data_IF_084272702573
#
_entry.id   IF_084272702573
#
_cell.length_a   1.000
_cell.length_b   1.000
_cell.length_c   1.000
_cell.angle_alpha   90.00
_cell.angle_beta   90.00
_cell.angle_gamma   90.00
#
_symmetry.space_group_name_H-M   'P 1'
#
loop_
_entity.id
_entity.type
_entity.pdbx_description
1 polymer ?
#
# COMPACT_ATOMS: atom_id res chain seq x y z
N UNK A 1 -20.46 -11.50 -30.82
CA UNK A 1 -20.45 -12.50 -29.65
C UNK A 1 -19.56 -11.83 -29.07
N UNK A 2 -19.22 -11.01 -27.63
CA UNK A 2 -18.02 -10.69 -27.17
C UNK A 2 -18.02 -11.54 -25.88
N UNK A 3 -16.96 -12.27 -26.08
CA UNK A 3 -16.50 -13.18 -24.94
C UNK A 3 -16.51 -12.71 -23.57
N UNK A 4 -18.09 -13.32 -22.61
CA UNK A 4 -17.52 -12.86 -21.56
C UNK A 4 -16.07 -13.32 -20.46
N UNK A 5 -15.18 -11.75 -20.24
CA UNK A 5 -14.32 -12.43 -19.52
C UNK A 5 -14.74 -12.64 -18.22
N UNK A 6 -14.18 -13.53 -17.66
CA UNK A 6 -13.90 -13.59 -16.51
C UNK A 6 -13.70 -12.74 -15.07
N UNK A 7 -13.99 -13.12 -13.92
CA UNK A 7 -13.92 -12.58 -12.90
C UNK A 7 -12.52 -12.88 -12.12
N UNK A 8 -11.12 -12.52 -12.77
CA UNK A 8 -10.12 -12.65 -12.22
C UNK A 8 -10.07 -12.74 -10.23
N UNK A 9 -9.89 -13.81 -10.29
CA UNK A 9 -9.23 -13.60 -8.60
C UNK A 9 -8.13 -12.95 -8.11
N UNK A 10 -8.10 -13.28 -6.92
CA UNK A 10 -6.71 -12.66 -5.93
C UNK A 10 -5.85 -13.91 -6.91
N UNK A 11 -5.10 -13.47 -8.04
CA UNK A 11 -3.83 -14.13 -8.70
C UNK A 11 -3.23 -13.13 -9.36
N UNK A 12 -2.01 -12.89 -8.73
CA UNK A 12 -0.93 -11.78 -10.09
C UNK A 12 -0.19 -12.03 -11.00
N UNK A 13 -0.50 -13.57 -10.87
CA UNK A 13 0.24 -13.95 -12.27
C UNK A 13 -1.31 -13.86 -13.46
N UNK A 14 -2.48 -14.45 -13.08
CA UNK A 14 -3.89 -13.52 -13.92
C UNK A 14 -3.44 -12.40 -14.33
N UNK A 15 -3.43 -11.53 -13.20
CA UNK A 15 -3.72 -10.28 -13.22
C UNK A 15 -2.49 -9.75 -13.59
N UNK A 16 -1.42 -10.29 -13.59
CA UNK A 16 -0.10 -9.61 -15.29
C UNK A 16 -0.62 -10.06 -16.59
N UNK A 17 -0.95 -11.40 -16.80
CA UNK A 17 -1.48 -11.91 -17.93
C UNK A 17 -2.51 -10.75 -18.43
N UNK A 18 -3.31 -10.53 -17.58
CA UNK A 18 -4.72 -10.31 -18.31
C UNK A 18 -4.34 -8.41 -18.50
N UNK A 19 -3.72 -7.67 -17.95
CA UNK A 19 -3.49 -6.15 -17.97
C UNK A 19 -1.71 -5.94 -18.82
N UNK A 20 -0.68 -7.07 -19.55
CA UNK A 20 0.07 -7.19 -19.48
C UNK A 20 1.51 -6.04 -18.62
N UNK A 21 1.12 -6.94 -17.28
CA UNK A 21 2.14 -5.86 -16.44
C UNK A 21 2.92 -6.62 -16.44
N UNK A 22 4.38 -5.95 -16.71
CA UNK A 22 5.56 -6.16 -16.13
C UNK A 22 5.88 -5.90 -15.40
N UNK A 23 6.60 -6.70 -14.11
CA UNK A 23 7.09 -6.67 -13.40
C UNK A 23 8.45 -6.49 -13.20
N UNK A 24 9.14 -5.90 -11.69
CA UNK A 24 10.16 -5.39 -11.56
C UNK A 24 11.05 -5.63 -10.18
N UNK A 25 11.78 -5.83 -10.09
CA UNK A 25 11.98 -6.54 -8.15
C UNK A 25 13.21 -5.37 -8.14
N UNK A 26 13.46 -5.65 -6.94
CA UNK A 26 14.28 -4.80 -5.92
C UNK A 26 15.81 -4.60 -6.19
N UNK A 27 16.30 -5.69 -7.30
CA UNK A 27 17.39 -4.89 -7.92
C UNK A 27 17.52 -3.81 -9.30
N UNK A 28 15.93 -3.69 -9.35
CA UNK A 28 15.30 -3.04 -10.94
C UNK A 28 14.50 -1.82 -10.44
N UNK A 29 14.50 -1.07 -9.08
CA UNK A 29 13.52 -0.50 -8.71
C UNK A 29 13.20 0.58 -9.42
N UNK A 30 14.08 1.40 -10.61
CA UNK A 30 13.23 2.00 -11.91
C UNK A 30 13.28 3.94 -10.69
N UNK A 31 13.10 5.04 -11.28
CA UNK A 31 13.59 6.41 -10.96
C UNK A 31 12.31 6.40 -9.83
N UNK A 32 11.24 5.82 -9.86
CA UNK A 32 9.97 6.47 -8.98
C UNK A 32 10.63 5.75 -7.85
N UNK A 33 10.05 4.23 -7.39
CA UNK A 33 10.52 3.68 -6.71
C UNK A 33 11.98 4.19 -5.60
N UNK A 34 12.96 4.60 -6.49
CA UNK A 34 14.26 4.91 -5.83
C UNK A 34 14.05 6.11 -5.43
N UNK A 35 13.34 7.19 -5.99
CA UNK A 35 12.96 8.56 -5.15
C UNK A 35 12.55 8.47 -3.82
N UNK A 36 11.42 7.66 -3.82
CA UNK A 36 10.34 7.29 -2.91
C UNK A 36 11.03 7.08 -1.34
N UNK A 37 11.69 5.56 -2.28
CA UNK A 37 12.69 4.88 -0.52
C UNK A 37 13.70 5.16 -0.59
N UNK A 38 14.37 5.88 -1.05
CA UNK A 38 15.58 6.76 -0.18
C UNK A 38 15.29 8.22 0.33
N UNK A 39 13.87 8.44 0.55
CA UNK A 39 13.57 9.74 1.52
C UNK A 39 14.11 10.02 2.89
N UNK A 40 14.91 10.60 3.57
CA UNK A 40 15.13 10.62 4.30
C UNK A 40 14.38 12.22 5.31
N UNK A 41 14.56 11.49 6.26
CA UNK A 41 13.84 13.17 6.90
C UNK A 41 14.43 12.91 8.54
N UNK A 42 14.48 14.15 9.68
CA UNK A 42 14.65 14.37 10.68
C UNK A 42 12.93 14.12 11.33
N UNK A 43 13.53 13.39 12.76
CA UNK A 43 12.56 13.65 13.55
C UNK A 43 12.60 13.81 14.42
N UNK A 44 11.31 14.35 15.06
CA UNK A 44 11.51 15.82 16.16
C UNK A 44 11.86 14.63 17.75
N UNK A 45 12.20 15.27 18.72
CA UNK A 45 12.43 14.36 20.07
C UNK A 45 11.25 13.41 20.42
N UNK A 46 10.10 13.77 20.46
CA UNK A 46 8.48 13.39 20.68
C UNK A 46 8.13 12.43 19.08
N UNK A 47 8.82 12.87 18.18
CA UNK A 47 8.62 11.81 17.03
C UNK A 47 9.53 10.26 17.40
N UNK A 48 10.32 10.69 17.83
CA UNK A 48 11.43 9.69 17.93
C UNK A 48 11.09 8.57 18.94
N UNK A 49 10.80 9.41 20.10
CA UNK A 49 9.89 8.38 21.61
C UNK A 49 8.74 7.70 20.66
N UNK A 50 7.89 8.35 20.42
CA UNK A 50 6.64 7.39 19.82
C UNK A 50 6.96 6.40 19.19
N UNK A 51 8.02 6.36 18.05
CA UNK A 51 8.47 5.75 17.30
C UNK A 51 9.58 4.46 17.92
N UNK A 52 10.08 4.93 18.88
CA UNK A 52 10.57 4.12 19.78
C UNK A 52 9.95 3.15 20.75
N UNK A 53 8.95 3.99 21.09
CA UNK A 53 7.98 3.11 21.96
C UNK A 53 6.94 2.05 21.19
N UNK A 54 6.54 2.45 20.19
CA UNK A 54 6.06 1.75 19.24
C UNK A 54 7.20 0.70 18.55
N UNK A 55 7.99 0.39 18.85
CA UNK A 55 9.33 -0.20 18.27
C UNK A 55 9.16 -1.37 19.30
N UNK A 56 9.53 -1.00 20.48
CA UNK A 56 9.40 -1.40 21.67
C UNK A 56 8.53 -2.61 22.04
N UNK A 57 7.54 -1.75 21.80
CA UNK A 57 6.02 -2.80 22.11
C UNK A 57 5.73 -4.13 20.88
N UNK A 58 6.20 -3.46 19.61
CA UNK A 58 6.12 -4.64 18.78
C UNK A 58 7.03 -5.74 18.83
N UNK A 59 8.24 -5.28 19.41
CA UNK A 59 9.49 -6.28 19.91
C UNK A 59 8.52 -7.59 21.03
N UNK A 60 7.64 -7.00 21.79
CA UNK A 60 7.59 -7.82 22.79
C UNK A 60 6.12 -8.40 22.02
N UNK A 61 5.07 -7.83 21.34
CA UNK A 61 3.98 -8.27 21.39
C UNK A 61 3.37 -8.84 19.66
N UNK A 62 4.29 -8.13 18.72
CA UNK A 62 4.25 -8.22 17.33
C UNK A 62 3.46 -9.32 16.60
N UNK A 63 4.49 -10.56 17.46
CA UNK A 63 4.25 -12.04 17.02
C UNK A 63 3.01 -12.52 17.59
N UNK A 64 2.44 -11.76 18.17
CA UNK A 64 1.16 -12.46 18.79
C UNK A 64 0.23 -11.84 18.56
N UNK A 65 -0.38 -10.59 18.17
CA UNK A 65 -0.94 -9.62 17.55
C UNK A 65 -1.27 -10.64 15.81
N UNK A 66 -2.97 -10.50 15.67
CA UNK A 66 -3.77 -10.59 14.39
C UNK A 66 -3.45 -9.51 13.74
N UNK A 67 -4.19 -9.62 11.99
CA UNK A 67 -4.28 -8.60 11.14
C UNK A 67 -4.65 -7.24 12.20
N UNK A 68 -5.97 -7.20 12.39
CA UNK A 68 -6.75 -6.13 12.93
C UNK A 68 -5.70 -5.53 14.18
N UNK A 69 -4.90 -6.21 15.10
CA UNK A 69 -4.05 -5.52 16.13
C UNK A 69 -2.81 -5.34 15.42
N UNK A 70 -2.23 -6.20 14.54
CA UNK A 70 -1.35 -5.49 13.61
C UNK A 70 -1.00 -3.52 12.96
N UNK A 71 -2.54 -3.65 12.68
CA UNK A 71 -3.14 -2.42 12.08
C UNK A 71 -3.49 -1.56 12.98
N UNK A 72 -3.98 -1.29 14.26
CA UNK A 72 -3.97 -0.89 15.35
C UNK A 72 -3.00 -0.34 15.73
N UNK A 73 -2.58 -1.24 16.51
CA UNK A 73 -1.18 -1.17 17.35
C UNK A 73 0.15 -0.82 16.78
N UNK A 74 0.19 -0.77 15.61
CA UNK A 74 1.78 -0.16 14.67
C UNK A 74 1.40 0.32 14.01
N UNK A 75 0.49 -0.12 12.40
CA UNK A 75 0.30 0.40 10.92
C UNK A 75 -0.22 1.69 11.02
N UNK A 76 -1.30 1.67 11.92
CA UNK A 76 -2.06 3.21 12.48
C UNK A 76 -1.36 4.34 13.02
N UNK A 77 -0.75 4.07 14.04
CA UNK A 77 0.33 5.10 14.15
C UNK A 77 1.41 5.54 13.61
N UNK A 78 1.97 4.47 12.99
CA UNK A 78 2.89 4.62 11.61
C UNK A 78 2.32 5.93 10.71
N UNK A 79 1.23 5.24 9.61
CA UNK A 79 0.01 6.97 9.59
C UNK A 79 0.10 8.25 9.80
N UNK A 80 0.07 7.76 11.79
CA UNK A 80 -0.07 8.75 12.14
C UNK A 80 0.86 9.71 12.19
N UNK A 81 2.46 9.25 12.38
CA UNK A 81 3.62 9.76 12.96
C UNK A 81 4.16 10.76 11.21
N UNK A 82 3.67 9.62 10.38
CA UNK A 82 3.98 10.32 8.89
C UNK A 82 3.64 12.01 8.91
N UNK A 83 2.21 12.13 9.29
CA UNK A 83 1.91 13.40 8.96
C UNK A 83 1.04 13.21 7.85
N UNK A 84 0.58 12.15 7.09
CA UNK A 84 0.16 12.07 5.85
C UNK A 84 -0.99 12.93 5.49
N UNK A 85 -1.98 12.84 6.30
CA UNK A 85 -3.36 13.85 6.51
C UNK A 85 -3.19 14.88 6.44
N UNK A 86 -3.46 15.48 5.45
CA UNK A 86 -3.94 17.63 5.19
C UNK A 86 -5.70 17.18 4.92
N UNK A 87 -5.99 18.63 5.81
CA UNK A 87 -7.16 18.65 5.45
C UNK A 87 -7.76 19.02 4.45
N UNK A 88 -8.97 18.54 3.86
CA UNK A 88 -9.11 18.26 2.56
C UNK A 88 -9.03 18.16 1.55
N UNK A 89 -7.41 17.75 1.32
CA UNK A 89 -6.32 17.44 0.07
C UNK A 89 -6.15 15.83 0.53
N UNK A 90 -5.77 15.10 1.65
CA UNK A 90 -5.39 14.03 1.84
C UNK A 90 -5.59 13.18 2.72
N UNK A 91 -6.48 12.50 3.19
CA UNK A 91 -7.18 11.70 4.09
C UNK A 91 -6.94 9.83 4.09
N UNK A 92 -6.26 9.40 4.99
CA UNK A 92 -5.88 7.80 5.54
C UNK A 92 -7.52 7.14 5.26
N UNK A 93 -8.22 6.12 4.59
CA UNK A 93 -9.46 5.78 4.78
C UNK A 93 -9.15 3.64 4.72
N UNK A 94 -9.76 3.07 6.03
CA UNK A 94 -9.93 2.35 6.36
C UNK A 94 -10.82 1.38 5.43
N UNK A 95 -11.20 0.12 5.33
CA UNK A 95 -11.76 -0.85 5.01
C UNK A 95 -12.65 -0.11 3.88
N UNK A 96 -12.49 0.31 2.81
CA UNK A 96 -13.25 0.63 1.75
C UNK A 96 -13.11 -0.22 0.54
N UNK A 97 -14.37 -0.46 0.08
CA UNK A 97 -14.71 -1.68 -1.06
C UNK A 97 -14.41 -0.50 -2.48
N UNK A 98 -13.44 -1.41 -3.74
CA UNK A 98 -13.01 -0.84 -4.87
C UNK A 98 -13.61 -1.49 -5.99
N UNK A 99 -14.22 -0.75 -7.03
CA UNK A 99 -14.38 -2.17 -8.59
C UNK A 99 -14.53 -1.38 -9.72
N UNK A 100 -13.85 -1.72 -10.13
CA UNK A 100 -13.92 -1.20 -11.90
C UNK A 100 -13.96 -2.55 -13.11
N UNK A 101 -14.85 -1.97 -14.05
CA UNK A 101 -14.45 -2.37 -15.40
C UNK A 101 -13.67 -2.24 -16.27
N UNK A 102 -12.56 -3.13 -16.39
CA UNK A 102 -11.19 -2.57 -17.28
C UNK A 102 -11.01 -3.49 -18.15
N UNK A 103 -11.09 -3.40 -19.69
CA UNK A 103 -10.39 -3.91 -20.78
C UNK A 103 -11.44 -5.89 -20.85
N UNK A 104 -12.72 -5.19 -20.51
CA UNK A 104 -14.16 -6.03 -19.88
C UNK A 104 -13.91 -7.05 -18.79
N UNK A 105 -12.81 -7.27 -17.95
CA UNK A 105 -12.43 -7.37 -16.71
C UNK A 105 -13.47 -7.36 -15.64
N UNK A 106 -14.07 -7.73 -14.58
CA UNK A 106 -14.48 -7.27 -13.37
C UNK A 106 -13.71 -7.25 -12.13
N UNK A 107 -13.23 -6.12 -11.61
CA UNK A 107 -12.06 -6.29 -10.31
C UNK A 107 -12.78 -5.95 -9.03
N UNK A 108 -12.74 -5.94 -8.22
CA UNK A 108 -13.31 -5.78 -7.04
C UNK A 108 -12.19 -5.99 -5.69
N UNK A 109 -12.22 -5.20 -4.55
CA UNK A 109 -11.59 -5.66 -3.58
C UNK A 109 -11.59 -4.74 -2.82
N UNK A 110 -11.22 -4.82 -1.21
CA UNK A 110 -11.99 -4.26 0.11
C UNK A 110 -10.11 -4.14 0.28
N UNK A 111 -10.21 -2.55 0.50
CA UNK A 111 -8.76 -2.52 1.46
C UNK A 111 -8.82 -1.96 2.34
N UNK A 112 -7.86 -2.60 3.21
CA UNK A 112 -7.62 -2.51 4.38
C UNK A 112 -7.23 -1.19 5.01
N UNK A 113 -5.87 -0.55 3.98
CA UNK A 113 -6.00 0.93 4.03
C UNK A 113 -5.78 1.48 2.93
N UNK A 114 -6.18 2.98 2.77
CA UNK A 114 -5.84 3.60 1.63
C UNK A 114 -5.57 5.09 1.69
N UNK A 115 -4.79 5.56 0.48
CA UNK A 115 -4.73 7.38 0.68
C UNK A 115 -5.73 7.80 0.13
N UNK A 116 -6.33 8.56 0.39
CA UNK A 116 -7.09 9.46 -1.67
C UNK A 116 -7.51 10.83 -0.89
N UNK A 117 -8.00 11.34 -1.52
CA UNK A 117 -8.64 12.49 -1.73
C UNK A 117 -9.82 12.63 -0.83
N UNK A 118 -10.73 13.76 0.31
CA UNK A 118 -11.62 12.91 0.57
C UNK A 118 -12.95 13.95 0.26
N UNK A 119 -13.18 13.09 -0.16
CA UNK A 119 -15.01 13.82 -1.20
C UNK A 119 -16.09 13.43 0.44
N UNK A 120 -16.19 14.24 1.37
CA UNK A 120 -17.15 14.43 2.29
C UNK A 120 -16.33 13.16 3.39
N UNK A 121 -17.15 11.98 3.58
CA UNK A 121 -16.95 10.96 3.93
C UNK A 121 -16.40 9.50 3.73
N UNK A 122 -16.46 9.99 1.95
CA UNK A 122 -15.62 8.41 0.80
C UNK A 122 -14.50 9.31 0.25
N UNK A 123 -13.71 7.87 0.05
CA UNK A 123 -12.64 8.29 -1.13
C UNK A 123 -12.96 8.93 -2.20
N UNK A 124 -12.06 9.85 -2.75
CA UNK A 124 -12.19 10.26 -4.11
C UNK A 124 -11.16 9.79 -4.88
N UNK A 125 -10.25 10.27 -5.34
CA UNK A 125 -8.66 10.07 -6.22
C UNK A 125 -7.84 9.36 -5.20
N UNK A 126 -7.43 8.33 -5.73
CA UNK A 126 -6.83 7.19 -4.29
C UNK A 126 -5.30 7.46 -4.94
N UNK A 127 -4.20 7.47 -4.08
CA UNK A 127 -2.81 7.58 -4.14
C UNK A 127 -2.08 6.34 -3.91
N UNK A 128 -2.16 5.81 -2.59
CA UNK A 128 -1.79 4.58 -2.45
C UNK A 128 -2.39 3.49 -1.59
N UNK A 129 -2.67 2.47 -1.38
CA UNK A 129 -2.91 1.20 -0.74
C UNK A 129 -2.10 0.26 0.19
N UNK A 130 -2.62 0.01 0.97
CA UNK A 130 -1.90 -1.29 2.03
C UNK A 130 -2.79 -2.12 2.39
N UNK A 131 -2.23 -3.59 2.19
CA UNK A 131 -3.22 -4.76 2.00
C UNK A 131 -2.23 -5.48 3.17
N UNK A 132 -2.86 -6.17 4.28
CA UNK A 132 -1.91 -7.15 5.17
C UNK A 132 -2.97 -8.30 5.08
N UNK A 133 -1.70 -9.40 5.26
CA UNK A 133 -2.12 -10.90 5.07
C UNK A 133 -1.09 -11.48 6.28
N UNK A 134 -2.31 -12.47 7.33
CA UNK A 134 -1.94 -12.90 8.30
C UNK A 134 -2.73 -14.64 7.37
N UNK A 135 -1.29 -15.66 7.35
CA UNK A 135 -2.45 -17.16 6.85
C UNK A 135 -2.79 -17.71 7.90
N UNK A 136 -4.39 -17.56 7.87
CA UNK A 136 -4.78 -18.09 8.30
C UNK A 136 -5.39 -19.20 7.86
N UNK A 137 -5.32 -20.71 8.46
CA UNK A 137 -5.04 -22.14 7.93
C UNK A 137 -6.44 -22.18 6.62
N UNK A 138 -6.11 -22.06 5.85
CA UNK A 138 -7.11 -22.60 4.45
C UNK A 138 -7.06 -21.01 3.37
N UNK A 139 -6.80 -19.71 3.88
CA UNK A 139 -6.86 -18.71 2.88
C UNK A 139 -6.11 -19.02 1.53
N UNK A 140 -6.26 -18.70 0.15
CA UNK A 140 -5.39 -18.72 -0.77
C UNK A 140 -5.62 -17.04 -1.06
N UNK A 141 -5.45 -15.85 -0.15
CA UNK A 141 -5.57 -14.39 -0.87
C UNK A 141 -3.82 -14.25 -0.63
N UNK A 142 -4.24 -13.92 -1.91
CA UNK A 142 -2.57 -13.01 -2.44
C UNK A 142 -2.89 -11.80 -1.55
N UNK A 143 -2.15 -11.35 -1.09
CA UNK A 143 -1.91 -9.75 -0.86
C UNK A 143 -1.79 -8.67 -1.73
N UNK A 144 -0.65 -9.36 -2.35
CA UNK A 144 0.39 -8.29 -3.48
C UNK A 144 -0.82 -8.40 -4.45
N UNK A 145 -1.79 -9.50 -5.00
CA UNK A 145 -2.76 -9.67 -6.07
C UNK A 145 -4.04 -8.58 -5.22
N UNK A 146 -4.13 -8.68 -4.40
CA UNK A 146 -5.34 -7.73 -3.75
C UNK A 146 -4.94 -5.99 -4.04
N UNK A 147 -3.48 -5.47 -3.72
CA UNK A 147 -2.87 -4.57 -4.05
C UNK A 147 -2.67 -4.14 -5.36
N UNK A 148 -2.30 -4.65 -5.85
CA UNK A 148 -2.42 -4.91 -7.84
C UNK A 148 -3.60 -4.12 -8.30
N UNK A 149 -4.71 -5.19 -7.98
CA UNK A 149 -6.06 -5.14 -8.27
C UNK A 149 -6.83 -3.78 -7.51
N UNK A 150 -6.03 -3.37 -6.11
CA UNK A 150 -6.66 -2.13 -6.14
C UNK A 150 -6.22 -0.99 -6.96
N UNK A 151 -4.91 -1.02 -7.18
CA UNK A 151 -3.93 0.09 -8.15
C UNK A 151 -4.81 0.20 -9.45
N UNK A 152 -4.81 -1.51 -10.05
CA UNK A 152 -5.34 -0.82 -11.65
C UNK A 152 -6.70 -0.66 -11.35
N UNK A 153 -7.27 -0.51 -10.45
CA UNK A 153 -8.61 -0.22 -10.05
C UNK A 153 -8.72 1.63 -10.17
N UNK A 154 -7.59 1.91 -9.61
CA UNK A 154 -7.31 3.44 -9.00
C UNK A 154 -6.60 4.06 -10.25
N UNK A 155 -5.95 3.30 -11.04
CA UNK A 155 -5.13 3.81 -12.28
C UNK A 155 -6.37 4.18 -13.32
N UNK A 156 -7.35 2.94 -13.07
CA UNK A 156 -8.43 3.57 -13.93
C UNK A 156 -9.84 4.60 -13.55
N UNK A 157 -9.54 4.59 -12.32
CA UNK A 157 -10.85 5.45 -11.89
C UNK A 157 -10.17 7.05 -11.99
N UNK A 158 -8.95 7.09 -11.83
CA UNK A 158 -8.32 8.33 -12.16
C UNK A 158 -7.39 9.30 -13.25
N UNK A 159 -7.90 7.95 -14.52
CA UNK A 159 -7.92 8.76 -15.60
C UNK A 159 -7.02 9.40 -16.05
N UNK A 160 -5.45 8.90 -15.15
CA UNK A 160 -4.46 9.98 -15.74
C UNK A 160 -3.20 8.82 -16.11
N UNK A 161 -2.02 9.69 -15.76
CA UNK A 161 -0.99 9.05 -16.44
C UNK A 161 0.08 8.77 -14.90
N UNK A 162 -0.58 8.99 -13.92
CA UNK A 162 -0.15 9.46 -12.76
C UNK A 162 0.34 7.86 -11.86
N UNK A 163 1.69 7.86 -11.21
CA UNK A 163 1.55 6.42 -10.63
C UNK A 163 0.61 6.26 -9.61
N UNK A 164 0.32 5.32 -9.13
CA UNK A 164 -0.20 4.56 -7.89
C UNK A 164 0.75 3.79 -7.13
N UNK A 165 1.07 4.25 -5.97
CA UNK A 165 1.76 3.62 -4.95
C UNK A 165 0.80 2.46 -4.28
N UNK A 166 1.78 1.54 -3.37
CA UNK A 166 1.17 0.69 -2.29
C UNK A 166 1.72 -0.10 -1.78
N UNK A 167 1.85 -1.14 -0.66
CA UNK A 167 2.44 -1.67 -0.40
C UNK A 167 1.55 -2.74 0.26
N UNK A 168 2.55 -4.12 0.73
CA UNK A 168 1.77 -5.59 1.15
C UNK A 168 2.45 -5.74 2.70
N UNK A 169 1.74 -6.27 3.78
CA UNK A 169 2.05 -6.79 4.68
C UNK A 169 2.07 -8.54 4.85
N UNK A 170 2.90 -9.37 5.03
CA UNK A 170 3.02 -10.63 5.05
C UNK A 170 3.43 -10.72 6.33
N UNK A 171 3.01 -11.59 7.64
CA UNK A 171 3.56 -11.36 8.94
C UNK A 171 3.94 -9.89 9.31
N UNK A 172 5.29 -9.36 9.28
CA UNK A 172 5.79 -8.46 9.59
C UNK A 172 6.38 -7.63 8.09
N UNK A 173 6.78 -8.64 7.50
CA UNK A 173 7.48 -8.72 6.39
C UNK A 173 6.84 -7.65 5.76
N UNK A 174 6.79 -6.09 5.30
CA UNK A 174 6.67 -5.60 4.49
C UNK A 174 7.18 -5.18 2.81
N UNK A 175 6.52 -4.57 1.84
CA UNK A 175 6.78 -4.49 0.62
C UNK A 175 6.47 -3.12 -0.07
N UNK A 176 6.78 -2.38 -0.47
CA UNK A 176 6.60 -1.05 -1.09
C UNK A 176 6.38 -1.60 -2.55
N UNK A 177 5.12 -1.10 -3.26
CA UNK A 177 4.83 -0.91 -4.80
C UNK A 177 4.88 0.08 -5.66
N UNK A 178 5.31 -0.34 -6.80
CA UNK A 178 4.61 1.34 -7.89
C UNK A 178 3.95 0.61 -8.74
N UNK A 179 2.87 0.99 -9.15
CA UNK A 179 2.30 0.52 -10.66
C UNK A 179 2.05 1.89 -11.16
N UNK A 180 2.92 1.91 -12.60
CA UNK A 180 2.56 3.29 -13.55
C UNK A 180 3.32 2.79 -15.13
N UNK A 181 1.23 2.50 -15.39
CA UNK A 181 1.15 2.52 -16.91
C UNK A 181 0.91 0.53 -16.23
N UNK A 182 1.91 0.11 -16.97
CA UNK A 182 1.89 -1.52 -17.11
C UNK A 182 3.41 -2.00 -16.56
N UNK A 183 3.89 -1.04 -15.73
CA UNK A 183 5.05 -1.43 -14.99
C UNK A 183 5.09 -1.20 -13.78
N UNK A 184 5.12 -2.77 -12.68
CA UNK A 184 4.97 -2.35 -11.69
C UNK A 184 6.33 -3.47 -11.28
N UNK A 185 6.98 -2.28 -10.06
CA UNK A 185 7.84 -2.13 -9.44
C UNK A 185 7.68 -2.72 -7.13
N UNK A 186 8.59 -3.45 -7.57
CA UNK A 186 8.67 -4.00 -6.12
C UNK A 186 9.53 -3.76 -5.57
N UNK A 187 9.84 -3.46 -3.88
CA UNK A 187 11.11 -2.95 -3.16
C UNK A 187 11.40 -4.28 -2.42
N UNK A 188 12.86 -4.11 -1.77
CA UNK A 188 12.89 -5.25 -1.20
C UNK A 188 12.00 -5.50 0.30
N UNK A 189 12.64 -6.38 1.17
CA UNK A 189 11.71 -6.94 2.12
C UNK A 189 11.77 -5.95 3.24
N UNK A 190 11.05 -5.09 3.36
CA UNK A 190 11.22 -4.69 5.24
C UNK A 190 10.84 -5.35 6.39
N UNK A 191 11.06 -5.05 7.05
CA UNK A 191 10.74 -6.01 8.63
C UNK A 191 10.07 -5.13 9.71
N UNK A 192 8.82 -4.94 10.17
CA UNK A 192 8.18 -3.74 10.98
C UNK A 192 8.49 -4.17 12.10
N UNK A 193 9.46 -5.54 12.81
CA UNK A 193 10.17 -5.29 14.09
C UNK A 193 11.38 -4.61 13.59
N UNK A 194 11.78 -4.24 12.49
CA UNK A 194 13.00 -3.19 12.76
C UNK A 194 12.94 -2.01 12.35
N UNK A 195 13.65 -1.18 13.83
CA UNK A 195 13.33 0.56 13.68
C UNK A 195 13.74 0.90 12.70
N UNK A 196 14.97 0.86 11.87
CA UNK A 196 15.62 1.29 10.63
C UNK A 196 14.28 1.05 9.64
N UNK A 197 13.69 0.00 9.43
CA UNK A 197 12.49 -0.40 8.23
C UNK A 197 11.63 0.38 8.68
N UNK A 198 10.75 0.48 10.15
CA UNK A 198 9.81 1.86 10.77
C UNK A 198 10.23 2.95 10.73
N UNK A 199 11.27 3.35 10.69
CA UNK A 199 11.58 4.67 10.40
C UNK A 199 11.68 4.94 9.08
N UNK A 200 11.90 3.68 7.78
CA UNK A 200 12.11 3.72 6.88
C UNK A 200 10.01 3.78 6.26
N UNK A 201 9.19 3.33 7.08
CA UNK A 201 8.00 3.38 6.40
C UNK A 201 7.04 4.81 6.80
N UNK A 202 7.71 5.70 7.40
CA UNK A 202 7.71 6.79 8.23
C UNK A 202 7.44 7.97 7.09
N UNK A 203 9.58 7.62 6.56
CA UNK A 203 9.63 8.75 5.48
C UNK A 203 9.25 8.70 4.13
N UNK A 204 9.16 7.20 3.70
CA UNK A 204 8.43 6.93 2.86
C UNK A 204 6.92 7.52 2.51
N UNK A 205 6.02 7.33 3.55
CA UNK A 205 4.64 8.28 3.83
C UNK A 205 4.63 9.34 3.40
N UNK A 206 6.05 9.77 4.45
CA UNK A 206 6.18 11.24 3.97
C UNK A 206 6.60 12.23 2.53
N UNK A 207 7.48 11.26 2.35
CA UNK A 207 7.80 11.35 0.97
C UNK A 207 6.66 11.10 -0.11
N UNK A 208 5.74 10.24 -0.20
CA UNK A 208 4.66 10.20 -0.43
C UNK A 208 3.63 11.12 -0.71
N UNK A 209 3.86 12.15 0.30
CA UNK A 209 2.46 13.32 0.39
C UNK A 209 3.12 14.33 0.10
N UNK A 210 4.33 14.60 -0.58
CA UNK A 210 5.53 15.51 -1.12
C UNK A 210 4.71 15.09 -2.36
N UNK A 211 5.02 14.71 -3.34
CA UNK A 211 4.60 14.03 -4.41
C UNK A 211 2.98 13.96 -4.69
N UNK A 212 1.95 13.87 -3.53
CA UNK A 212 0.58 14.39 -3.58
C UNK A 212 0.56 15.83 -3.80
N UNK A 213 1.18 16.05 -3.74
CA UNK A 213 0.97 17.90 -3.01
C UNK A 213 2.00 18.94 -4.36
N UNK A 214 3.19 18.13 -4.53
CA UNK A 214 3.27 18.80 -6.10
C UNK A 214 2.46 18.82 -7.40
#
# INVERSE_FOLDING_TARGET
MESRKEQLGFDSVALAKAFAIQRFEANEPGELMTRWLQAQYELTAEETKLLHDLHAKAQVEGDYWNEEELKINLIGFLFYLSRIEEPKRIKVFYERRMSAKINGYSLAVICDCMVATPLFNAPGYPYFFLQEYKKSRGDKVDPEAQVLTAMLIAQAQNDDTKPVYGSYVLGTNLYFTVLHGQQYYHSRKYDLLRLEDLTQFVFSIRKLKEFITE
#
